data_IF_976362671946
#
_entry.id   IF_976362671946
#
_cell.length_a   1.000
_cell.length_b   1.000
_cell.length_c   1.000
_cell.angle_alpha   90.00
_cell.angle_beta   90.00
_cell.angle_gamma   90.00
#
_symmetry.space_group_name_H-M   'P 1'
#
loop_
_entity.id
_entity.type
_entity.pdbx_description
1 polymer ?
#
# COMPACT_ATOMS: atom_id res chain seq x y z
N UNK A 1 1.12 -13.02 14.22
CA UNK A 1 -0.18 -14.45 14.48
C UNK A 1 0.01 -15.69 13.69
N UNK A 2 0.93 -15.62 12.67
CA UNK A 2 0.98 -16.75 12.12
C UNK A 2 2.10 -17.45 12.16
N UNK A 3 3.39 -16.77 12.91
CA UNK A 3 4.61 -17.33 13.24
C UNK A 3 4.38 -17.70 14.80
N UNK A 4 3.76 -17.61 15.64
CA UNK A 4 3.21 -18.13 16.50
C UNK A 4 2.90 -19.50 16.60
N UNK A 5 1.71 -19.22 15.19
CA UNK A 5 0.91 -20.71 15.50
C UNK A 5 1.47 -21.58 14.67
N UNK A 6 2.82 -21.38 14.16
CA UNK A 6 3.38 -22.28 12.89
C UNK A 6 4.44 -22.83 14.21
N UNK A 7 4.52 -22.19 14.64
CA UNK A 7 5.40 -22.61 16.13
C UNK A 7 4.71 -23.63 16.84
N UNK A 8 3.70 -23.04 17.57
CA UNK A 8 2.63 -24.64 17.91
C UNK A 8 3.02 -25.83 17.65
N UNK A 9 2.98 -25.77 16.08
CA UNK A 9 2.78 -27.06 15.26
C UNK A 9 4.25 -27.77 15.74
N UNK A 10 5.30 -27.39 15.41
CA UNK A 10 6.48 -27.60 16.15
C UNK A 10 6.33 -28.39 17.33
N UNK A 11 5.42 -28.01 18.44
CA UNK A 11 5.77 -28.26 19.48
C UNK A 11 4.97 -29.84 19.76
N UNK A 12 5.44 -30.57 20.58
CA UNK A 12 4.99 -32.16 20.73
C UNK A 12 3.17 -32.13 21.39
N UNK A 13 3.49 -31.35 22.19
CA UNK A 13 1.76 -31.14 23.04
C UNK A 13 1.04 -30.71 22.67
N UNK A 14 1.43 -30.64 21.43
CA UNK A 14 -0.28 -30.49 20.93
C UNK A 14 -0.53 -31.16 19.41
N UNK A 15 -0.03 -32.29 19.28
CA UNK A 15 0.11 -33.31 18.26
C UNK A 15 -1.20 -33.64 17.99
N UNK A 16 -2.36 -33.10 18.94
CA UNK A 16 -3.94 -33.67 18.39
C UNK A 16 -4.73 -31.92 17.59
N UNK A 17 -3.95 -30.94 18.24
CA UNK A 17 -4.62 -29.78 17.53
C UNK A 17 -3.88 -29.70 15.90
N UNK A 18 -2.87 -30.29 15.81
CA UNK A 18 -1.81 -29.99 15.02
C UNK A 18 -3.26 -29.89 13.52
N UNK A 19 -3.59 -30.87 12.96
CA UNK A 19 -4.58 -30.65 12.07
C UNK A 19 -5.20 -29.73 11.87
N UNK A 20 -5.94 -28.90 12.74
CA UNK A 20 -6.74 -27.90 12.99
C UNK A 20 -6.29 -26.71 12.93
N UNK A 21 -4.99 -26.41 13.45
CA UNK A 21 -4.00 -25.73 13.32
C UNK A 21 -3.59 -25.64 11.95
N UNK A 22 -3.18 -26.43 11.27
CA UNK A 22 -2.71 -26.75 9.69
C UNK A 22 -3.80 -26.27 8.89
N UNK A 23 -5.13 -26.27 9.15
CA UNK A 23 -6.51 -26.88 8.65
C UNK A 23 -6.18 -24.75 8.55
N UNK A 24 -6.08 -24.35 9.91
CA UNK A 24 -6.64 -22.65 9.58
C UNK A 24 -5.78 -21.92 9.00
N UNK A 25 -4.62 -22.22 9.03
CA UNK A 25 -3.30 -21.70 8.20
C UNK A 25 -3.68 -21.91 7.05
N UNK A 26 -4.12 -22.76 6.74
CA UNK A 26 -4.43 -23.05 4.83
C UNK A 26 -5.50 -22.24 4.27
N UNK A 27 -6.19 -21.78 5.15
CA UNK A 27 -7.46 -21.38 5.17
C UNK A 27 -7.18 -19.85 5.25
N UNK A 28 -6.66 -19.31 6.14
CA UNK A 28 -6.02 -18.05 6.18
C UNK A 28 -5.25 -17.90 4.55
N UNK A 29 -3.95 -18.56 4.50
CA UNK A 29 -3.49 -18.20 3.44
C UNK A 29 -4.00 -18.04 2.14
N UNK A 30 -4.92 -19.14 1.59
CA UNK A 30 -6.21 -19.03 0.79
C UNK A 30 -6.60 -17.48 0.71
N UNK A 31 -7.24 -17.45 1.40
CA UNK A 31 -7.99 -15.76 2.14
C UNK A 31 -7.42 -14.73 1.37
N UNK A 32 -5.92 -14.53 2.07
CA UNK A 32 -4.98 -13.46 1.50
C UNK A 32 -5.05 -13.88 0.35
N UNK A 33 -4.29 -15.02 -0.16
CA UNK A 33 -4.30 -14.92 -1.72
C UNK A 33 -5.31 -14.11 -2.48
N UNK A 34 -6.44 -15.28 -2.43
CA UNK A 34 -8.11 -14.28 -2.90
C UNK A 34 -8.41 -12.78 -2.75
N UNK A 35 -7.80 -12.34 -1.58
CA UNK A 35 -8.56 -10.62 -1.63
C UNK A 35 -6.41 -10.04 -2.30
N UNK A 36 -5.63 -10.32 -1.98
CA UNK A 36 -4.46 -9.96 -3.07
C UNK A 36 -4.88 -9.78 -4.73
N UNK A 37 -5.06 -10.87 -5.00
CA UNK A 37 -6.01 -11.23 -6.38
C UNK A 37 -6.94 -10.14 -6.71
N UNK A 38 -8.08 -10.12 -5.92
CA UNK A 38 -9.08 -9.21 -5.94
C UNK A 38 -8.63 -7.64 -6.32
N UNK A 39 -7.66 -7.33 -5.31
CA UNK A 39 -7.04 -6.43 -5.27
C UNK A 39 -5.93 -6.02 -6.31
N UNK A 40 -5.60 -6.55 -6.86
CA UNK A 40 -4.83 -6.57 -8.13
C UNK A 40 -5.57 -6.21 -9.56
N UNK A 41 -6.89 -7.24 -9.43
CA UNK A 41 -7.66 -7.20 -10.59
C UNK A 41 -8.33 -6.08 -10.64
N UNK A 42 -8.90 -5.56 -9.03
CA UNK A 42 -9.61 -4.14 -9.17
C UNK A 42 -8.36 -2.71 -9.72
N UNK A 43 -7.03 -3.03 -9.37
CA UNK A 43 -6.36 -1.96 -9.75
C UNK A 43 -6.00 -2.55 -11.26
N UNK A 44 -5.99 -3.04 -11.63
CA UNK A 44 -5.84 -3.55 -13.28
C UNK A 44 -7.06 -2.93 -14.20
N UNK A 45 -7.89 -3.00 -13.30
CA UNK A 45 -9.53 -2.88 -14.37
C UNK A 45 -9.91 -1.12 -14.36
N UNK A 46 -9.19 -0.48 -13.37
CA UNK A 46 -8.90 1.23 -13.48
C UNK A 46 -7.56 1.53 -13.91
N UNK A 47 -7.96 2.17 -15.26
CA UNK A 47 -6.45 2.84 -15.81
C UNK A 47 -5.98 3.89 -15.11
N UNK A 48 -6.21 4.62 -14.24
CA UNK A 48 -6.36 5.47 -13.11
C UNK A 48 -5.48 4.68 -12.43
N UNK A 49 -5.98 3.55 -11.52
CA UNK A 49 -5.23 3.25 -10.52
C UNK A 49 -4.09 2.26 -11.30
N UNK A 50 -4.23 1.40 -12.46
CA UNK A 50 -3.27 1.07 -13.03
C UNK A 50 -1.69 2.03 -13.52
N UNK A 51 -1.87 3.35 -13.73
CA UNK A 51 -0.63 3.91 -13.97
C UNK A 51 -0.41 4.78 -13.11
N UNK A 52 -0.98 4.60 -11.96
CA UNK A 52 -0.34 4.98 -10.39
C UNK A 52 0.30 3.92 -9.85
N UNK A 53 -0.27 2.63 -10.01
CA UNK A 53 0.48 1.37 -9.37
C UNK A 53 2.04 1.43 -10.37
N UNK A 54 1.87 1.75 -11.49
CA UNK A 54 3.04 1.36 -12.00
C UNK A 54 4.01 2.03 -11.51
N UNK A 55 3.55 3.68 -11.76
CA UNK A 55 4.76 4.83 -11.37
C UNK A 55 5.09 4.45 -9.79
N UNK A 56 4.53 4.29 -8.46
CA UNK A 56 5.09 3.39 -7.96
C UNK A 56 5.75 2.62 -7.50
N UNK A 57 5.81 1.32 -8.73
CA UNK A 57 6.62 0.48 -8.69
C UNK A 57 7.84 0.37 -9.63
N UNK A 58 8.41 1.79 -10.21
CA UNK A 58 9.42 2.47 -10.59
C UNK A 58 10.60 2.70 -9.62
N UNK A 59 9.83 2.72 -8.33
CA UNK A 59 10.85 2.86 -7.48
C UNK A 59 11.57 1.37 -6.44
N UNK A 60 12.42 1.48 -6.80
CA UNK A 60 13.06 0.29 -6.62
C UNK A 60 12.88 0.27 -4.64
N UNK A 61 12.29 -1.35 -5.07
CA UNK A 61 12.02 -1.65 -3.42
C UNK A 61 10.74 -1.68 -3.47
N UNK A 62 9.87 -1.15 -4.01
CA UNK A 62 8.17 -0.86 -4.32
C UNK A 62 7.68 -1.94 -4.71
N UNK A 63 7.34 -3.40 -4.43
CA UNK A 63 6.68 -4.35 -4.81
C UNK A 63 4.96 -3.99 -5.15
N UNK A 64 4.28 -5.30 -5.80
CA UNK A 64 2.85 -4.64 -6.43
C UNK A 64 2.45 -4.39 -4.90
N UNK A 65 2.37 -5.30 -4.00
CA UNK A 65 1.77 -5.19 -2.41
C UNK A 65 2.13 -4.21 -2.02
N UNK A 66 3.07 -3.55 -1.95
CA UNK A 66 2.98 -1.88 -1.39
C UNK A 66 2.92 -1.34 -1.78
N UNK A 67 2.78 -1.19 -3.40
CA UNK A 67 2.46 -0.33 -4.63
C UNK A 67 0.76 0.11 -3.87
N UNK A 68 -0.09 -1.48 -4.15
CA UNK A 68 -1.33 -1.60 -3.31
C UNK A 68 -1.70 -0.96 -2.18
N UNK A 69 -1.13 -0.77 -1.05
CA UNK A 69 -0.96 -0.55 0.07
C UNK A 69 -0.96 1.08 0.03
N UNK A 70 0.17 2.08 -0.84
CA UNK A 70 0.52 2.93 -1.34
C UNK A 70 -1.04 3.46 -1.42
N UNK A 71 -1.59 3.30 -2.93
CA UNK A 71 -2.60 3.48 -3.25
C UNK A 71 -3.58 3.20 -2.69
N UNK A 72 -3.92 3.04 -1.41
CA UNK A 72 -5.04 2.84 -1.16
C UNK A 72 -4.99 3.91 0.63
N UNK A 73 -3.91 3.87 1.01
CA UNK A 73 -3.16 4.93 1.98
C UNK A 73 -3.10 6.62 1.92
N UNK A 74 -2.93 6.91 0.26
CA UNK A 74 -2.79 8.15 -0.35
C UNK A 74 -3.86 8.96 -0.25
N UNK A 75 -4.21 9.44 0.32
CA UNK A 75 -5.67 10.75 0.35
C UNK A 75 -5.18 11.14 -1.17
N UNK A 76 -6.76 11.11 -1.89
CA UNK A 76 -6.60 11.98 -3.41
C UNK A 76 -5.86 12.43 -3.89
N UNK A 77 -5.01 11.69 -4.90
CA UNK A 77 -4.03 11.78 -5.36
C UNK A 77 -3.63 13.29 -6.01
N UNK A 78 -5.19 13.26 -6.56
CA UNK A 78 -6.09 14.33 -7.70
C UNK A 78 -5.32 15.85 -6.98
N UNK A 79 -5.83 16.01 -5.48
CA UNK A 79 -4.95 17.45 -5.19
C UNK A 79 -4.01 17.68 -5.48
N UNK A 80 -2.93 16.99 -6.13
CA UNK A 80 -1.82 17.44 -6.25
C UNK A 80 -1.00 17.33 -8.47
N UNK A 81 -2.31 16.95 -9.54
CA UNK A 81 -2.16 17.16 -10.17
C UNK A 81 -3.28 17.58 -10.80
N UNK A 82 -4.13 18.33 -10.35
CA UNK A 82 -5.10 19.66 -10.71
C UNK A 82 -3.87 20.67 -10.47
N UNK A 83 -4.54 21.75 -11.04
CA UNK A 83 -4.24 23.29 -11.01
C UNK A 83 -4.25 24.16 -9.95
N UNK A 84 -4.21 23.13 -8.39
CA UNK A 84 -4.61 23.45 -7.35
C UNK A 84 -3.51 23.27 -6.35
N UNK A 85 -2.77 24.58 -5.63
CA UNK A 85 -1.77 23.84 -4.82
C UNK A 85 -2.67 22.76 -3.54
N UNK A 86 -1.68 21.87 -2.81
CA UNK A 86 -2.03 21.24 -2.07
C UNK A 86 -2.25 21.99 -0.69
N UNK A 87 -3.31 21.84 -0.24
CA UNK A 87 -3.93 22.21 1.42
C UNK A 87 -3.46 22.64 2.53
N UNK A 88 -1.88 21.65 2.40
CA UNK A 88 -1.10 21.82 3.20
C UNK A 88 0.48 22.72 2.79
N UNK A 89 1.32 23.30 3.83
CA UNK A 89 2.18 24.23 3.55
C UNK A 89 3.17 22.83 3.02
N UNK A 90 3.58 23.55 1.81
CA UNK A 90 4.80 22.48 0.97
C UNK A 90 5.57 22.80 1.55
N UNK A 91 6.96 21.99 1.88
CA UNK A 91 7.91 21.55 2.24
C UNK A 91 8.93 23.17 1.89
N UNK A 92 9.67 23.65 1.98
CA UNK A 92 10.83 24.75 0.91
C UNK A 92 11.14 24.00 0.02
N UNK A 93 12.09 22.81 0.44
CA UNK A 93 12.49 21.75 -0.49
C UNK A 93 11.60 20.61 -1.57
N UNK A 94 10.58 20.91 -1.84
CA UNK A 94 9.69 20.50 -2.38
C UNK A 94 9.44 21.58 -3.75
N UNK A 95 9.41 23.11 -3.37
CA UNK A 95 9.22 24.14 -3.75
C UNK A 95 10.54 24.47 -4.90
N UNK A 96 11.19 23.84 -4.34
CA UNK A 96 12.63 24.47 -4.89
C UNK A 96 13.00 23.49 -6.34
N UNK A 97 12.87 21.96 -6.13
CA UNK A 97 12.29 20.99 -6.93
C UNK A 97 11.62 21.46 -8.28
N UNK A 98 10.66 22.11 -7.91
CA UNK A 98 9.33 22.46 -9.00
C UNK A 98 9.51 23.67 -9.74
N UNK A 99 10.14 24.20 -9.21
CA UNK A 99 10.93 25.73 -9.92
C UNK A 99 9.59 26.48 -9.63
N UNK A 100 9.13 26.32 -8.65
CA UNK A 100 7.87 27.39 -8.18
C UNK A 100 8.30 28.76 -7.54
N UNK A 101 8.19 29.75 -8.46
CA UNK A 101 8.77 31.18 -7.95
C UNK A 101 7.27 31.42 -6.60
N UNK A 102 8.66 32.16 -5.98
CA UNK A 102 8.28 32.83 -4.40
C UNK A 102 6.57 33.43 -4.75
N UNK A 103 5.51 33.06 -3.94
CA UNK A 103 4.40 34.05 -4.27
C UNK A 103 4.92 35.19 -3.40
N UNK A 104 4.08 36.52 -3.65
CA UNK A 104 4.75 36.99 -2.63
C UNK A 104 4.13 37.18 -0.90
N UNK A 105 4.68 37.52 -0.60
CA UNK A 105 4.29 37.63 1.36
C UNK A 105 3.54 39.03 1.07
N UNK A 106 2.42 39.08 1.25
CA UNK A 106 1.42 40.14 1.78
C UNK A 106 1.33 40.15 3.45
N UNK A 107 2.14 41.30 3.45
CA UNK A 107 2.10 41.49 5.09
C UNK A 107 0.51 42.07 5.65
N UNK A 108 -0.12 41.43 6.29
CA UNK A 108 -1.23 42.67 6.88
C UNK A 108 -1.34 41.45 8.00
#
# INVERSE_FOLDING_TARGET
MAVAEKNRLLHPRYADMKASVRSLLRTLERLITTIQQDIEALIAHEETLAKKAAILQEVKGIGRQTAAILLASLPNWEASTADRPPPWPVSPLIREIRGLKRLPRHNR
#
